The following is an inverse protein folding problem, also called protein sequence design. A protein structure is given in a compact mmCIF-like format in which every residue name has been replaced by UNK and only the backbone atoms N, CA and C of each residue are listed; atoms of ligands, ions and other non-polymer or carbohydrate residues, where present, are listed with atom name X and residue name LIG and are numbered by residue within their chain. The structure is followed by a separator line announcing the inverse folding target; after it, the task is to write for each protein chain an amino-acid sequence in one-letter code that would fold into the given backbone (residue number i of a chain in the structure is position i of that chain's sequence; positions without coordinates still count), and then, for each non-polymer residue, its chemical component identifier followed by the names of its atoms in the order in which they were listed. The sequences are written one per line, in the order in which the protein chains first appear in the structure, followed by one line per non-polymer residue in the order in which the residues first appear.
data_IF_101089330368
#
_entry.id   IF_101089330368
#
_cell.length_a   1.000
_cell.length_b   1.000
_cell.length_c   1.000
_cell.angle_alpha   90.00
_cell.angle_beta   90.00
_cell.angle_gamma   90.00
#
_symmetry.space_group_name_H-M   'P 1'
#
loop_
_entity.id
_entity.type
_entity.pdbx_description
1 polymer ?
#
# COMPACT_ATOMS: atom_id res chain seq x y z
N UNK A 1 9.32 4.02 -1.10
CA UNK A 1 9.32 3.00 -0.57
C UNK A 1 8.27 2.37 -1.61
N UNK A 2 7.69 1.21 -2.29
CA UNK A 2 6.45 1.27 -2.84
C UNK A 2 5.55 0.52 -1.48
N UNK A 3 4.02 0.73 -2.41
CA UNK A 3 3.06 0.64 -1.04
C UNK A 3 2.86 -0.92 -0.80
N UNK A 4 2.87 -1.84 -2.16
CA UNK A 4 3.04 -3.38 -1.65
C UNK A 4 4.06 -3.69 -0.32
N UNK A 5 5.29 -2.53 -0.46
CA UNK A 5 6.31 -3.39 0.40
C UNK A 5 6.17 -2.61 1.61
N UNK A 6 5.68 -1.34 1.47
CA UNK A 6 5.20 -1.04 2.96
C UNK A 6 3.81 -1.86 3.30
N UNK A 7 2.79 -2.17 3.34
CA UNK A 7 1.91 -2.95 3.39
C UNK A 7 2.77 -4.10 4.00
N UNK A 8 3.30 -4.69 3.33
CA UNK A 8 4.66 -5.90 3.89
C UNK A 8 5.32 -5.94 5.36
N UNK A 9 6.12 -4.85 4.88
CA UNK A 9 7.00 -4.42 6.29
C UNK A 9 6.10 -3.96 7.33
N UNK A 10 4.91 -3.20 7.04
CA UNK A 10 4.39 -2.81 8.44
C UNK A 10 3.65 -3.80 8.90
N UNK A 11 3.35 -5.20 8.37
CA UNK A 11 2.72 -6.06 8.71
C UNK A 11 1.20 -6.37 8.57
N UNK A 12 0.93 -5.18 7.55
CA UNK A 12 -0.17 -5.28 7.16
C UNK A 12 -1.23 -6.31 6.48
N UNK A 13 -0.23 -6.85 5.44
CA UNK A 13 -0.53 -7.74 4.35
C UNK A 13 0.51 -8.76 4.43
N UNK A 14 0.41 -10.15 4.84
CA UNK A 14 1.00 -11.23 5.17
C UNK A 14 2.04 -11.47 3.82
N UNK A 15 1.14 -11.05 2.86
CA UNK A 15 1.75 -11.84 1.46
C UNK A 15 1.08 -10.31 -0.08
N UNK A 16 1.96 -10.29 -0.99
CA UNK A 16 2.73 -9.36 -1.36
C UNK A 16 1.25 -9.68 -2.14
N UNK A 17 0.78 -10.68 -3.00
CA UNK A 17 -0.20 -10.60 -4.13
C UNK A 17 -1.51 -10.07 -3.42
N UNK A 18 -1.71 -10.04 -1.91
CA UNK A 18 -2.91 -9.24 -0.86
C UNK A 18 -2.49 -8.24 -1.05
N UNK A 19 -1.38 -7.84 -0.75
CA UNK A 19 -1.30 -6.45 -0.61
C UNK A 19 -1.68 -5.57 -2.40
N UNK A 20 -1.30 -6.02 -3.29
CA UNK A 20 -1.96 -6.10 -4.29
C UNK A 20 -3.47 -5.79 -4.43
N UNK A 21 -3.56 -6.45 -4.37
CA UNK A 21 -5.49 -6.84 -4.32
C UNK A 21 -5.89 -5.73 -3.38
N UNK A 22 -5.48 -5.78 -2.68
CA UNK A 22 -6.06 -4.62 -1.47
C UNK A 22 -5.99 -2.94 -2.16
N UNK A 23 -4.25 -3.09 -2.50
CA UNK A 23 -4.72 -1.44 -3.53
C UNK A 23 -5.62 -1.33 -4.44
N UNK A 24 -5.94 -2.55 -5.60
CA UNK A 24 -6.76 -3.02 -6.49
C UNK A 24 -7.91 -2.18 -6.20
N UNK A 25 -8.69 -3.02 -4.76
CA UNK A 25 -10.04 -2.86 -4.99
C UNK A 25 -10.03 -1.14 -3.97
N UNK A 26 -9.05 -0.21 -3.43
CA UNK A 26 -9.35 0.63 -3.51
C UNK A 26 -9.35 0.89 -1.64
N UNK A 27 -9.06 -0.51 -0.71
CA UNK A 27 -8.75 -0.14 0.60
C UNK A 27 -7.89 0.23 1.00
N UNK A 28 -6.60 0.95 -0.23
CA UNK A 28 -6.02 1.87 0.43
C UNK A 28 -5.72 2.81 0.34
N UNK A 29 -5.29 4.09 0.36
CA UNK A 29 -5.65 5.39 0.22
C UNK A 29 -4.35 5.80 1.02
N UNK A 30 -3.84 6.90 -0.16
CA UNK A 30 -2.22 7.33 0.92
C UNK A 30 -2.63 9.22 0.69
N UNK A 31 -2.66 9.74 1.63
CA UNK A 31 -2.68 11.07 1.33
C UNK A 31 -4.38 11.68 0.83
N UNK A 32 -5.84 10.71 1.57
CA UNK A 32 -6.89 10.64 0.89
C UNK A 32 -7.01 10.38 -0.62
N UNK A 33 -6.09 9.69 -1.06
CA UNK A 33 -6.26 9.16 -2.75
C UNK A 33 -6.23 7.57 -2.83
N UNK A 34 -6.57 7.12 -3.71
CA UNK A 34 -6.70 5.88 -3.79
C UNK A 34 -5.23 5.41 -4.73
N UNK A 35 -4.43 4.96 -3.63
CA UNK A 35 -2.90 4.52 -3.99
C UNK A 35 -2.63 3.11 -4.91
N UNK A 36 -2.35 3.10 -5.67
CA UNK A 36 -1.71 1.75 -6.46
C UNK A 36 -0.72 1.19 -5.89
N UNK A 37 -0.72 0.19 -5.97
CA UNK A 37 0.41 -1.36 -4.97
C UNK A 37 1.87 -0.56 -5.77
N UNK A 38 1.56 0.38 -6.76
CA UNK A 38 2.97 0.76 -7.72
C UNK A 38 3.68 2.03 -6.47
N UNK A 39 2.64 2.84 -6.21
CA UNK A 39 2.83 4.22 -5.80
C UNK A 39 4.39 3.91 -4.67
N UNK A 40 4.72 5.14 -4.64
CA UNK A 40 6.24 5.46 -3.84
C UNK A 40 4.73 6.43 -2.62
N UNK A 41 5.59 5.58 -1.13
CA UNK A 41 5.12 6.47 -0.20
C UNK A 41 6.01 6.59 0.55
N UNK A 42 6.52 7.93 0.90
CA UNK A 42 7.23 8.39 1.75
C UNK A 42 6.79 8.48 3.19
N UNK A 43 8.08 8.20 4.38
CA UNK A 43 7.80 8.78 5.70
C UNK A 43 7.08 10.43 5.70
N UNK A 44 5.77 10.71 6.22
CA UNK A 44 4.88 11.79 6.37
C UNK A 44 4.04 11.63 5.29
N UNK A 45 3.59 10.44 4.45
CA UNK A 45 2.36 10.00 3.96
C UNK A 45 1.40 9.49 4.85
N UNK A 46 0.02 9.92 4.95
CA UNK A 46 -0.96 9.71 5.78
C UNK A 46 -2.40 9.34 5.27
#
# INVERSE_FOLDING_TARGET
MRLDVFLKTSSIAKRRAFAKELCDQGCVKVNGNVAKAGRDVHVGDH
#
